data_IF_181519905837
#
_entry.id   IF_181519905837
#
_cell.length_a   1.000
_cell.length_b   1.000
_cell.length_c   1.000
_cell.angle_alpha   90.00
_cell.angle_beta   90.00
_cell.angle_gamma   90.00
#
_symmetry.space_group_name_H-M   'P 1'
#
loop_
_entity.id
_entity.type
_entity.pdbx_description
1 polymer ?
#
# COMPACT_ATOMS: atom_id res chain seq x y z
N UNK A 1 -15.72 -9.97 -9.44
CA UNK A 1 -16.99 -9.88 -9.73
C UNK A 1 -17.68 -8.83 -10.20
N UNK A 2 -16.61 -7.54 -10.34
CA UNK A 2 -16.89 -6.11 -10.92
C UNK A 2 -17.38 -5.08 -10.23
N UNK A 3 -17.48 -5.50 -8.59
CA UNK A 3 -18.09 -4.43 -8.33
C UNK A 3 -16.53 -4.12 -7.64
N UNK A 4 -16.21 -2.31 -7.35
CA UNK A 4 -14.57 -1.48 -6.50
C UNK A 4 -14.78 -2.46 -5.23
N UNK A 5 -14.19 -2.34 -4.77
CA UNK A 5 -13.22 -2.81 -3.29
C UNK A 5 -14.08 -1.72 -2.81
N UNK A 6 -14.75 -1.68 -0.92
CA UNK A 6 -15.42 -0.56 -0.94
C UNK A 6 -16.66 -0.35 -1.01
N UNK A 7 -17.41 -0.96 -2.37
CA UNK A 7 -18.54 -0.43 -2.02
C UNK A 7 -19.97 -1.02 -1.64
N UNK A 8 -19.16 -2.23 -1.14
CA UNK A 8 -20.54 -3.86 -0.39
C UNK A 8 -20.72 -3.24 0.65
N UNK A 9 -20.01 -1.98 1.44
CA UNK A 9 -20.37 -1.49 2.69
C UNK A 9 -21.56 -0.32 2.98
N UNK A 10 -22.08 -0.04 3.97
CA UNK A 10 -22.73 1.25 4.14
C UNK A 10 -22.10 2.57 4.10
N UNK A 11 -21.11 2.54 4.07
CA UNK A 11 -19.94 3.35 3.92
C UNK A 11 -18.65 2.72 3.07
N UNK A 12 -17.93 3.51 2.38
CA UNK A 12 -16.58 3.27 2.02
C UNK A 12 -15.20 4.09 2.19
N UNK A 13 -14.54 3.62 2.85
CA UNK A 13 -13.54 4.41 3.37
C UNK A 13 -12.17 4.13 2.54
N UNK A 14 -11.87 5.25 2.17
CA UNK A 14 -9.95 4.98 1.73
C UNK A 14 -8.85 6.34 2.34
N UNK A 15 -7.52 5.95 2.54
CA UNK A 15 -6.70 6.61 3.42
C UNK A 15 -5.43 7.47 2.21
N UNK A 16 -5.30 8.77 2.08
CA UNK A 16 -4.69 9.22 1.27
C UNK A 16 -3.48 9.71 2.01
N UNK A 17 -3.10 8.83 3.01
CA UNK A 17 -1.74 9.15 3.93
C UNK A 17 -0.31 9.02 2.80
N UNK A 18 0.44 9.75 3.24
CA UNK A 18 1.91 9.92 2.76
C UNK A 18 2.43 8.41 2.14
N UNK A 19 2.36 7.31 2.41
CA UNK A 19 2.36 6.18 1.80
C UNK A 19 1.74 5.21 1.24
N UNK A 20 0.49 5.88 0.80
CA UNK A 20 -0.62 5.15 -0.47
C UNK A 20 -0.14 5.19 -1.68
N UNK A 21 -0.90 4.51 -2.57
CA UNK A 21 -0.48 4.49 -3.59
C UNK A 21 -1.15 6.15 -4.49
N UNK A 22 -2.06 6.77 -3.67
CA UNK A 22 -2.96 7.90 -3.95
C UNK A 22 -2.66 8.45 -2.78
N UNK A 23 -1.73 9.87 -2.68
CA UNK A 23 -1.20 10.54 -1.56
C UNK A 23 -1.62 12.07 -1.69
N UNK A 24 -2.38 12.90 -0.62
CA UNK A 24 -1.74 14.20 -0.56
C UNK A 24 -1.07 14.87 0.05
N UNK A 25 0.12 14.30 0.09
CA UNK A 25 1.07 14.94 0.93
C UNK A 25 1.41 14.75 2.10
N UNK A 26 0.61 14.14 2.72
CA UNK A 26 0.93 14.06 4.26
C UNK A 26 -0.27 12.69 4.73
N UNK A 27 -1.34 13.88 5.63
CA UNK A 27 -2.21 13.12 5.77
C UNK A 27 -4.01 13.34 5.01
N UNK A 28 -4.65 12.40 5.09
CA UNK A 28 -5.83 12.85 4.18
C UNK A 28 -6.60 11.12 4.08
N UNK A 29 -7.58 11.32 3.21
CA UNK A 29 -8.40 10.51 3.09
C UNK A 29 -10.19 10.43 3.07
N UNK A 30 -10.97 9.88 2.50
CA UNK A 30 -12.41 9.90 2.26
C UNK A 30 -13.32 8.84 2.41
N UNK A 31 -13.86 9.65 2.47
CA UNK A 31 -15.38 8.56 3.20
C UNK A 31 -16.68 8.70 1.88
N UNK A 32 -17.02 7.19 1.42
CA UNK A 32 -17.98 7.47 0.23
C UNK A 32 -19.20 6.47 0.55
N UNK A 33 -20.81 7.12 0.49
CA UNK A 33 -21.93 6.43 0.65
C UNK A 33 -22.89 6.74 -0.34
N UNK A 34 -23.46 6.12 -0.90
CA UNK A 34 -24.80 6.02 -1.36
C UNK A 34 -26.07 6.55 -0.86
N UNK A 35 -25.74 6.57 1.04
CA UNK A 35 -26.46 6.74 1.97
C UNK A 35 -26.59 8.49 2.43
N UNK A 36 -27.16 9.32 1.35
CA UNK A 36 -26.61 10.66 1.96
C UNK A 36 -27.11 11.14 3.34
N UNK A 37 -27.77 10.62 4.32
CA UNK A 37 -28.19 10.58 5.59
C UNK A 37 -26.92 10.37 6.09
N UNK A 38 -26.03 9.70 6.54
CA UNK A 38 -24.58 9.08 6.52
C UNK A 38 -23.95 9.99 6.08
N UNK A 39 -23.54 10.48 4.72
CA UNK A 39 -22.85 11.44 4.92
C UNK A 39 -23.00 12.63 5.19
N UNK A 40 -24.03 12.98 5.25
CA UNK A 40 -24.53 14.78 6.34
C UNK A 40 -23.95 14.77 7.61
N UNK A 41 -24.56 13.39 8.06
CA UNK A 41 -23.93 13.16 9.72
C UNK A 41 -22.47 12.89 10.09
N UNK A 42 -21.46 13.11 9.03
CA UNK A 42 -20.05 12.68 9.07
C UNK A 42 -19.52 14.01 8.80
N UNK A 43 -20.18 14.66 7.39
CA UNK A 43 -19.89 16.21 7.16
C UNK A 43 -20.13 17.00 8.87
N UNK A 44 -21.51 17.13 9.50
CA UNK A 44 -21.68 17.79 10.81
C UNK A 44 -20.66 17.00 11.89
N UNK A 45 -20.08 15.89 12.02
CA UNK A 45 -19.20 15.56 12.49
C UNK A 45 -17.89 16.30 12.37
N UNK A 46 -16.80 16.24 11.44
CA UNK A 46 -16.28 16.72 10.59
C UNK A 46 -15.61 18.63 10.66
N UNK A 47 -17.05 19.35 10.53
CA UNK A 47 -16.62 21.02 10.79
C UNK A 47 -17.73 21.28 11.56
N UNK A 48 -16.71 21.82 12.62
CA UNK A 48 -16.83 22.45 13.79
C UNK A 48 -17.04 23.60 13.94
N UNK A 49 -16.64 24.66 12.97
CA UNK A 49 -16.60 26.00 12.40
C UNK A 49 -18.05 26.09 12.87
N UNK A 50 -18.44 27.44 13.05
CA UNK A 50 -19.86 28.22 12.81
C UNK A 50 -20.72 27.44 13.17
N UNK A 51 -20.92 26.57 14.46
CA UNK A 51 -21.74 26.39 14.80
C UNK A 51 -22.68 26.58 15.89
N UNK A 52 -24.09 26.35 16.25
CA UNK A 52 -24.59 26.96 17.52
C UNK A 52 -25.10 25.88 18.64
N UNK A 53 -25.14 25.17 18.00
CA UNK A 53 -25.40 23.64 19.29
C UNK A 53 -24.16 23.57 19.70
N UNK A 54 -24.09 22.65 21.03
CA UNK A 54 -23.29 22.35 21.79
C UNK A 54 -22.92 20.48 21.68
N UNK A 55 -22.98 20.29 19.90
CA UNK A 55 -22.70 18.80 19.56
C UNK A 55 -21.30 18.75 19.76
N UNK A 56 -20.31 17.50 20.03
CA UNK A 56 -19.24 17.13 19.64
C UNK A 56 -19.02 16.91 17.76
N UNK A 57 -17.94 17.90 18.04
CA UNK A 57 -17.51 18.24 16.07
C UNK A 57 -15.94 18.29 16.81
N UNK A 58 -15.15 17.93 15.33
CA UNK A 58 -13.52 17.78 14.99
C UNK A 58 -13.16 18.74 13.62
N UNK A 59 -12.21 18.91 13.93
CA UNK A 59 -11.10 19.59 12.52
C UNK A 59 -11.46 18.58 11.99
N UNK A 60 -11.37 17.84 11.18
CA UNK A 60 -11.14 16.38 10.15
C UNK A 60 -11.10 16.99 8.41
N UNK A 61 -11.42 18.37 8.59
CA UNK A 61 -11.19 18.81 7.19
C UNK A 61 -9.63 19.10 6.34
N UNK A 62 -9.60 18.38 5.07
CA UNK A 62 -8.55 18.82 4.56
C UNK A 62 -8.34 19.84 3.90
N UNK A 63 -7.02 20.58 3.50
CA UNK A 63 -6.67 21.74 3.33
C UNK A 63 -6.82 21.55 1.72
N UNK A 64 -6.72 22.76 1.17
CA UNK A 64 -6.81 23.12 -0.16
C UNK A 64 -5.37 22.67 -0.98
N UNK A 65 -4.44 22.98 -0.32
CA UNK A 65 -3.17 22.22 -0.45
C UNK A 65 -3.08 20.58 -0.91
N UNK A 66 -3.72 20.07 0.19
CA UNK A 66 -3.56 18.42 0.06
C UNK A 66 -4.66 18.24 -0.89
N UNK A 67 -5.61 18.94 -0.64
CA UNK A 67 -7.02 18.39 -2.33
C UNK A 67 -6.29 18.58 -3.53
N UNK A 68 -5.70 19.61 -3.36
CA UNK A 68 -4.89 20.21 -5.33
C UNK A 68 -3.83 19.00 -5.19
N UNK A 69 -2.90 18.28 -4.15
CA UNK A 69 -1.87 17.39 -4.29
C UNK A 69 -2.90 16.43 -5.07
N UNK A 70 -3.78 15.40 -4.38
CA UNK A 70 -4.52 14.89 -4.42
C UNK A 70 -4.78 14.51 -5.95
N UNK A 71 -5.46 15.56 -6.05
CA UNK A 71 -6.49 15.88 -7.67
C UNK A 71 -5.04 15.57 -8.40
N UNK A 72 -3.80 16.08 -8.52
CA UNK A 72 -2.89 16.06 -9.26
C UNK A 72 -2.42 14.28 -9.47
N UNK A 73 -2.69 13.88 -8.38
CA UNK A 73 -1.59 12.73 -8.27
C UNK A 73 -3.13 11.51 -8.48
N UNK A 74 -4.39 11.69 -8.25
CA UNK A 74 -5.65 11.00 -9.54
C UNK A 74 -5.75 11.09 -10.63
N UNK A 75 -5.27 12.45 -11.54
CA UNK A 75 -5.00 12.49 -12.95
C UNK A 75 -3.93 11.46 -13.47
N UNK A 76 -2.72 11.39 -12.46
CA UNK A 76 -1.41 9.91 -13.32
C UNK A 76 -2.07 8.69 -12.72
N UNK A 77 -2.73 8.56 -11.96
CA UNK A 77 -3.44 6.94 -10.63
C UNK A 77 -2.97 5.90 -12.07
N UNK A 78 -3.61 6.30 -13.23
CA UNK A 78 -3.41 4.83 -13.80
C UNK A 78 -2.20 4.74 -14.20
N UNK A 79 -0.92 5.72 -14.33
CA UNK A 79 0.06 5.52 -14.83
C UNK A 79 1.01 5.17 -13.76
N UNK A 80 0.36 5.06 -12.62
CA UNK A 80 1.38 5.19 -11.53
C UNK A 80 0.83 3.40 -11.20
N UNK A 81 -0.23 3.03 -11.90
CA UNK A 81 -0.52 1.82 -11.46
C UNK A 81 0.12 0.38 -12.51
N UNK A 82 0.22 1.32 -13.98
CA UNK A 82 0.32 0.24 -15.11
C UNK A 82 2.37 0.32 -14.89
N UNK A 83 3.03 1.56 -13.97
CA UNK A 83 4.15 1.01 -13.84
C UNK A 83 4.78 0.62 -12.76
N UNK A 84 3.65 0.32 -11.63
CA UNK A 84 3.71 -0.80 -10.41
C UNK A 84 3.66 -2.40 -11.49
N UNK A 85 2.53 -2.45 -12.00
CA UNK A 85 2.64 -3.94 -12.45
C UNK A 85 3.79 -4.51 -13.58
N UNK A 86 4.32 -2.99 -14.49
CA UNK A 86 5.54 -3.31 -14.99
C UNK A 86 6.59 -3.74 -14.58
N UNK A 87 6.83 -3.23 -13.03
CA UNK A 87 8.27 -3.54 -12.23
C UNK A 87 7.61 -4.82 -11.58
N UNK A 88 6.19 -5.22 -11.45
CA UNK A 88 5.99 -6.52 -10.45
C UNK A 88 6.31 -7.34 -11.55
N UNK A 89 5.84 -7.04 -12.92
CA UNK A 89 6.58 -8.46 -13.93
C UNK A 89 7.95 -8.73 -14.27
N UNK A 90 8.81 -7.55 -14.25
CA UNK A 90 9.95 -7.90 -14.14
C UNK A 90 10.67 -8.29 -13.28
N UNK A 91 10.32 -8.43 -11.74
CA UNK A 91 10.42 -8.79 -10.82
C UNK A 91 10.22 -10.27 -11.17
N UNK A 92 8.72 -10.85 -11.61
CA UNK A 92 8.36 -12.30 -11.75
C UNK A 92 8.93 -12.93 -12.96
N UNK A 93 9.16 -11.98 -14.43
CA UNK A 93 10.21 -12.51 -15.58
C UNK A 93 11.76 -13.22 -15.09
N UNK A 94 12.49 -12.32 -13.64
CA UNK A 94 13.67 -12.31 -12.90
C UNK A 94 13.35 -13.79 -12.15
N UNK A 95 12.25 -14.86 -12.34
CA UNK A 95 11.97 -15.75 -11.19
C UNK A 95 12.06 -15.52 -10.00
N UNK A 96 11.54 -14.63 -9.69
CA UNK A 96 11.82 -14.13 -7.65
C UNK A 96 10.31 -14.71 -7.62
N UNK A 97 10.31 -15.37 -6.33
CA UNK A 97 9.27 -15.70 -6.07
C UNK A 97 8.10 -15.04 -4.91
N UNK A 98 7.07 -14.26 -5.78
CA UNK A 98 6.71 -13.11 -5.33
C UNK A 98 5.16 -14.03 -4.87
N UNK A 99 4.59 -12.82 -4.04
CA UNK A 99 3.59 -13.46 -3.52
C UNK A 99 2.41 -13.16 -4.34
N UNK A 100 1.12 -13.66 -4.65
CA UNK A 100 0.87 -13.52 -5.54
C UNK A 100 -1.03 -13.94 -4.91
N UNK A 101 -2.21 -13.55 -5.30
CA UNK A 101 -3.49 -14.04 -4.98
C UNK A 101 -3.43 -15.14 -6.04
N UNK A 102 -3.49 -16.39 -5.82
CA UNK A 102 -4.47 -17.19 -6.43
C UNK A 102 -5.71 -16.85 -7.82
N UNK A 103 -6.61 -16.67 -7.20
CA UNK A 103 -7.91 -15.89 -7.37
C UNK A 103 -7.78 -14.63 -8.73
N UNK A 104 -7.84 -15.25 -10.08
CA UNK A 104 -7.78 -14.62 -11.36
C UNK A 104 -9.08 -13.82 -11.55
N UNK A 105 -9.95 -13.93 -10.29
CA UNK A 105 -11.44 -13.26 -11.45
C UNK A 105 -10.78 -11.69 -10.86
N UNK A 106 -9.57 -11.59 -9.73
CA UNK A 106 -9.74 -10.14 -8.97
C UNK A 106 -8.56 -9.33 -9.78
N UNK A 107 -9.09 -7.82 -10.36
CA UNK A 107 -7.93 -6.54 -10.67
C UNK A 107 -7.17 -6.36 -9.09
N UNK A 108 -6.30 -6.85 -9.54
CA UNK A 108 -4.76 -6.82 -8.30
C UNK A 108 -4.45 -5.30 -8.64
N UNK A 109 -4.01 -4.39 -7.54
CA UNK A 109 -3.16 -3.05 -7.00
C UNK A 109 -2.18 -3.61 -6.34
N UNK A 110 -1.17 -3.21 -7.47
CA UNK A 110 0.53 -3.63 -6.87
C UNK A 110 0.96 -2.92 -5.92
N UNK A 111 0.64 -2.45 -4.46
CA UNK A 111 0.91 -1.55 -3.64
C UNK A 111 2.48 -2.14 -2.82
N UNK A 112 2.58 -3.42 -3.07
CA UNK A 112 3.84 -3.56 -2.52
C UNK A 112 4.49 -5.25 -3.35
N UNK A 113 5.19 -5.59 -3.89
CA UNK A 113 6.34 -6.49 -4.30
C UNK A 113 7.01 -7.53 -3.56
N UNK A 114 6.22 -8.14 -2.78
CA UNK A 114 6.35 -8.88 -1.90
C UNK A 114 6.89 -10.40 -2.34
N UNK A 115 8.31 -11.05 -1.95
CA UNK A 115 8.54 -12.35 -2.22
C UNK A 115 9.21 -13.15 -0.89
N UNK A 116 8.77 -14.42 -1.61
CA UNK A 116 9.13 -15.22 -0.32
C UNK A 116 10.87 -15.40 -0.11
N UNK A 117 10.90 -15.87 0.77
CA UNK A 117 12.74 -15.75 1.12
C UNK A 117 13.06 -16.35 2.44
N UNK A 118 14.26 -17.78 2.07
CA UNK A 118 14.32 -18.42 3.40
C UNK A 118 15.40 -17.37 4.47
N UNK A 119 16.09 -15.98 3.53
CA UNK A 119 17.19 -15.29 3.38
C UNK A 119 16.79 -13.81 4.03
N UNK A 120 15.99 -13.52 4.80
CA UNK A 120 15.53 -11.78 4.49
C UNK A 120 16.61 -10.84 4.76
N UNK A 121 17.32 -11.17 5.95
CA UNK A 121 18.28 -10.01 6.23
C UNK A 121 19.73 -10.30 5.82
N UNK A 122 19.84 -11.26 4.74
CA UNK A 122 20.64 -11.24 3.88
C UNK A 122 20.53 -10.07 2.73
N UNK A 123 19.25 -10.38 2.00
CA UNK A 123 18.62 -9.76 0.83
C UNK A 123 18.51 -8.39 1.25
N UNK A 124 17.96 -7.85 2.63
CA UNK A 124 17.96 -6.57 2.93
C UNK A 124 19.46 -5.90 2.97
N UNK A 125 20.32 -6.81 3.59
CA UNK A 125 21.70 -6.32 3.59
C UNK A 125 22.06 -6.00 2.62
N UNK A 126 22.12 -6.65 1.60
CA UNK A 126 22.61 -6.85 0.24
C UNK A 126 22.31 -5.50 -0.32
N UNK A 127 20.79 -5.49 -0.63
CA UNK A 127 20.38 -4.32 -1.36
C UNK A 127 20.51 -2.54 -0.61
N UNK A 128 20.46 -2.80 1.15
CA UNK A 128 20.87 -1.55 1.43
C UNK A 128 22.41 -0.96 1.06
N UNK A 129 23.60 -2.02 1.49
CA UNK A 129 25.03 -1.90 0.54
C UNK A 129 24.88 -1.30 -0.41
N UNK A 130 23.57 -1.35 -1.47
CA UNK A 130 23.92 -1.08 -2.95
C UNK A 130 22.69 0.11 -2.78
N UNK A 131 22.28 0.45 -1.79
CA UNK A 131 21.33 1.97 -1.91
C UNK A 131 19.99 1.66 -1.96
N UNK A 132 19.56 0.48 -1.51
CA UNK A 132 17.76 0.01 -2.37
C UNK A 132 17.63 -0.34 -0.79
N UNK A 133 16.36 0.22 -0.20
CA UNK A 133 15.80 -0.08 0.51
C UNK A 133 14.91 -0.72 0.54
N UNK A 134 15.08 -2.05 1.03
CA UNK A 134 13.82 -3.00 1.48
C UNK A 134 13.10 -3.26 2.93
N UNK A 135 12.34 -3.67 3.29
CA UNK A 135 11.85 -4.40 4.86
C UNK A 135 11.42 -5.64 4.78
N UNK A 136 11.14 -6.09 5.60
CA UNK A 136 10.17 -6.92 6.04
C UNK A 136 8.75 -6.37 6.14
N UNK A 137 7.91 -6.55 5.47
CA UNK A 137 6.06 -6.05 5.44
C UNK A 137 5.59 -5.97 6.42
N UNK A 138 5.91 -6.84 7.05
CA UNK A 138 4.62 -6.27 8.77
C UNK A 138 6.14 -7.85 9.88
N UNK A 139 6.52 -7.02 10.47
CA UNK A 139 7.63 -7.15 11.43
C UNK A 139 6.78 -7.91 12.44
N UNK A 140 7.70 -8.69 13.38
CA UNK A 140 7.08 -9.93 14.12
C UNK A 140 6.46 -9.00 15.71
N UNK A 141 7.35 -8.17 16.12
CA UNK A 141 5.97 -7.41 16.71
C UNK A 141 5.02 -6.41 16.61
N UNK A 142 4.94 -6.30 15.33
CA UNK A 142 3.73 -5.67 14.64
C UNK A 142 2.36 -6.55 14.71
N UNK A 143 2.62 -7.84 14.44
CA UNK A 143 1.97 -8.96 15.27
C UNK A 143 0.73 -8.57 16.52
N UNK A 144 -0.45 -8.88 16.12
CA UNK A 144 -1.78 -8.27 16.85
C UNK A 144 -1.74 -9.27 17.86
N UNK A 145 -1.08 -10.57 18.36
CA UNK A 145 -1.20 -11.95 19.15
C UNK A 145 -0.23 -12.58 19.07
N UNK A 146 0.23 -13.64 20.11
CA UNK A 146 1.16 -14.53 20.04
C UNK A 146 1.39 -14.73 18.86
N UNK A 147 2.83 -15.08 17.99
CA UNK A 147 3.15 -15.69 16.96
C UNK A 147 2.70 -16.99 16.78
N UNK A 148 3.05 -17.96 17.42
CA UNK A 148 2.94 -19.22 18.14
C UNK A 148 1.09 -19.69 17.81
N UNK A 149 0.20 -18.88 17.69
CA UNK A 149 -0.95 -18.97 17.73
C UNK A 149 -1.57 -19.08 16.27
N UNK A 150 -1.16 -18.53 15.31
CA UNK A 150 -0.65 -17.58 13.62
C UNK A 150 0.29 -18.42 13.09
N UNK A 151 0.59 -19.56 13.21
CA UNK A 151 1.55 -20.06 12.25
C UNK A 151 1.86 -19.56 10.65
N UNK A 152 0.97 -19.09 9.65
CA UNK A 152 0.93 -18.49 9.15
C UNK A 152 1.58 -17.32 8.92
N UNK A 153 0.87 -16.38 9.75
CA UNK A 153 1.78 -14.93 9.99
C UNK A 153 2.83 -14.95 10.41
N UNK A 154 3.14 -15.35 11.63
CA UNK A 154 4.65 -15.63 11.87
C UNK A 154 5.92 -16.20 10.32
N UNK A 155 4.87 -17.32 10.11
CA UNK A 155 6.00 -17.89 8.87
C UNK A 155 6.19 -16.61 7.81
N UNK A 156 5.11 -15.63 7.43
CA UNK A 156 5.12 -14.50 6.52
C UNK A 156 6.08 -13.47 7.48
N UNK A 157 5.71 -13.33 8.39
CA UNK A 157 6.95 -11.93 9.21
C UNK A 157 8.08 -12.73 9.36
N UNK A 158 8.61 -13.99 9.07
CA UNK A 158 9.77 -14.38 9.27
C UNK A 158 10.64 -14.51 7.66
N UNK A 159 9.96 -14.84 6.59
CA UNK A 159 10.10 -15.34 5.36
C UNK A 159 9.50 -14.47 4.75
N UNK A 160 9.51 -12.96 4.58
CA UNK A 160 9.17 -12.54 3.44
C UNK A 160 10.12 -10.94 3.43
N UNK A 161 10.36 -10.31 2.30
CA UNK A 161 10.98 -9.51 2.11
C UNK A 161 9.97 -8.31 0.91
N UNK A 162 9.69 -7.20 1.33
CA UNK A 162 8.63 -5.83 0.30
C UNK A 162 10.13 -5.20 -0.93
N UNK A 163 10.07 -5.47 -1.90
CA UNK A 163 10.63 -4.94 -2.77
C UNK A 163 10.52 -3.18 -3.12
N UNK A 164 10.86 -2.64 -3.78
CA UNK A 164 10.57 -1.60 -4.19
C UNK A 164 9.73 -1.79 -5.35
N UNK A 165 8.49 -0.98 -5.37
CA UNK A 165 7.82 -0.94 -6.53
C UNK A 165 6.94 0.39 -7.16
N UNK A 166 8.07 1.62 -6.30
CA UNK A 166 7.27 2.76 -6.74
C UNK A 166 7.29 3.49 -8.31
N UNK A 167 6.63 4.49 -8.93
CA UNK A 167 6.35 4.41 -10.17
C UNK A 167 7.48 4.78 -10.81
N UNK A 168 8.51 5.74 -10.41
CA UNK A 168 9.92 6.59 -10.88
C UNK A 168 11.18 5.87 -10.57
N UNK A 169 10.76 4.49 -9.97
CA UNK A 169 11.71 3.78 -9.97
C UNK A 169 12.94 3.29 -11.23
N UNK A 170 13.48 3.29 -11.25
CA UNK A 170 14.40 3.21 -12.64
C UNK A 170 14.56 1.55 -13.21
N UNK A 171 14.17 1.63 -14.37
CA UNK A 171 14.67 0.26 -15.08
C UNK A 171 16.39 -0.06 -14.58
N UNK A 172 17.41 0.62 -14.21
CA UNK A 172 18.33 0.10 -14.29
C UNK A 172 18.32 -0.22 -12.73
N UNK A 173 17.55 0.08 -11.81
CA UNK A 173 17.93 -0.12 -9.83
C UNK A 173 16.66 -1.53 -10.05
N UNK A 174 15.87 -1.66 -10.89
CA UNK A 174 14.64 -3.26 -11.45
C UNK A 174 15.64 -4.09 -11.29
N UNK A 175 16.89 -3.89 -12.02
CA UNK A 175 17.60 -4.93 -12.65
C UNK A 175 18.83 -5.65 -12.11
N UNK A 176 18.94 -4.22 -11.09
CA UNK A 176 20.20 -4.69 -9.95
C UNK A 176 19.16 -5.31 -9.18
N UNK A 177 18.01 -5.13 -8.66
CA UNK A 177 17.52 -5.67 -7.58
C UNK A 177 17.23 -7.28 -7.61
N UNK A 178 16.81 -7.44 -8.97
CA UNK A 178 16.74 -9.02 -9.87
C UNK A 178 18.24 -9.45 -9.62
N UNK A 179 18.93 -8.93 -9.88
CA UNK A 179 20.39 -9.67 -10.08
C UNK A 179 20.69 -9.88 -8.54
N UNK A 180 20.54 -9.31 -7.84
CA UNK A 180 20.88 -9.02 -6.15
C UNK A 180 19.94 -10.41 -5.45
N UNK A 181 18.96 -10.60 -5.58
CA UNK A 181 17.73 -11.11 -5.08
C UNK A 181 18.17 -12.65 -5.60
N UNK A 182 18.29 -12.65 -7.13
CA UNK A 182 18.42 -14.11 -7.66
C UNK A 182 19.53 -14.37 -7.57
N UNK A 183 20.83 -14.28 -7.12
CA UNK A 183 22.03 -14.32 -6.67
C UNK A 183 22.36 -14.95 -5.37
N UNK A 184 21.49 -14.06 -4.44
CA UNK A 184 21.20 -14.96 -2.81
C UNK A 184 20.21 -16.09 -2.76
N UNK A 185 19.25 -16.27 -3.82
CA UNK A 185 18.18 -17.37 -4.18
C UNK A 185 18.91 -18.67 -4.86
N UNK A 186 20.24 -18.74 -5.19
CA UNK A 186 20.94 -20.00 -5.90
C UNK A 186 21.84 -20.95 -5.42
N UNK A 187 21.98 -20.04 -4.06
CA UNK A 187 22.68 -20.55 -3.14
C UNK A 187 22.21 -21.14 -1.70
#
# INVERSE_FOLDING_TARGET
NGRPIGSRGELGITSFYATKLLTTGGQGGAIFSHNKNLIDKIRDYREFDNRRDKKNRFNFQMTDIQASIGREQLKQFNIFRERRESIFMNYKAAGLDLLESKNISHSIVRYRAVINTKQPDRIINQLEMNGIRAIVPIEKDELLDNPNNYINAKQLSEQTVSLPIYPNLEQSVVNKICRIVSKIESI
#
